data_IF_098757353462
#
_entry.id   IF_098757353462
#
_cell.length_a   1.000
_cell.length_b   1.000
_cell.length_c   1.000
_cell.angle_alpha   90.00
_cell.angle_beta   90.00
_cell.angle_gamma   90.00
#
_symmetry.space_group_name_H-M   'P 1'
#
loop_
_entity.id
_entity.type
_entity.pdbx_description
1 polymer ?
#
# COMPACT_ATOMS: atom_id res chain seq x y z
N UNK A 1 -29.21 8.96 14.83
CA UNK A 1 -28.58 7.96 14.93
C UNK A 1 -28.88 7.66 13.09
N UNK A 2 -29.72 7.22 12.47
CA UNK A 2 -29.84 6.99 11.20
C UNK A 2 -29.92 7.81 10.11
N UNK A 3 -29.85 9.60 10.64
CA UNK A 3 -29.82 10.78 9.93
C UNK A 3 -28.07 10.81 9.89
N UNK A 4 -26.94 10.84 10.78
CA UNK A 4 -25.82 10.52 10.76
C UNK A 4 -25.56 8.96 10.23
N UNK A 5 -25.79 8.38 9.65
CA UNK A 5 -25.40 7.08 8.88
C UNK A 5 -25.01 6.20 9.83
N UNK A 6 -25.57 5.99 10.93
CA UNK A 6 -25.09 4.86 11.55
C UNK A 6 -26.31 3.85 11.59
N UNK A 7 -26.51 2.46 11.63
CA UNK A 7 -27.16 1.44 12.01
C UNK A 7 -26.85 0.91 13.58
N UNK A 8 -28.10 1.33 14.17
CA UNK A 8 -28.23 1.22 15.77
C UNK A 8 -29.75 1.27 15.96
N UNK A 9 -29.98 -0.30 16.78
CA UNK A 9 -31.33 -0.45 17.15
C UNK A 9 -31.19 0.45 18.53
N UNK A 10 -31.70 1.46 18.91
CA UNK A 10 -31.88 1.93 20.11
C UNK A 10 -32.04 0.98 21.16
N UNK A 11 -30.97 0.98 22.13
CA UNK A 11 -31.37 0.24 23.31
C UNK A 11 -31.69 1.49 24.52
N UNK A 12 -30.83 2.34 24.53
CA UNK A 12 -30.62 3.00 25.67
C UNK A 12 -30.16 4.68 24.80
N UNK A 13 -30.34 5.51 25.66
CA UNK A 13 -29.92 6.83 25.12
C UNK A 13 -29.84 8.29 26.34
N UNK A 14 -29.00 8.92 26.44
CA UNK A 14 -29.07 9.55 27.60
C UNK A 14 -28.54 11.06 27.25
N UNK A 15 -29.19 12.51 27.72
CA UNK A 15 -28.25 13.59 27.36
C UNK A 15 -27.32 13.37 28.06
N UNK A 16 -26.13 14.43 27.57
CA UNK A 16 -24.76 14.74 28.11
C UNK A 16 -24.62 16.25 27.90
N UNK A 17 -25.61 17.26 27.10
CA UNK A 17 -25.46 18.46 27.69
C UNK A 17 -25.26 19.28 26.23
N UNK A 18 -25.67 20.45 26.23
CA UNK A 18 -25.71 21.40 25.10
C UNK A 18 -24.64 22.85 25.94
N UNK A 19 -24.08 22.99 24.45
CA UNK A 19 -23.15 24.12 24.30
C UNK A 19 -23.67 25.44 23.15
N UNK A 20 -22.77 25.79 23.12
CA UNK A 20 -23.30 27.48 22.49
C UNK A 20 -23.99 27.40 20.70
N UNK A 21 -23.65 25.94 20.42
CA UNK A 21 -23.62 25.52 19.27
C UNK A 21 -24.19 24.32 18.91
N UNK A 22 -23.86 23.08 19.95
CA UNK A 22 -23.97 22.12 19.74
C UNK A 22 -24.86 21.56 20.67
N UNK A 23 -25.78 20.17 20.69
CA UNK A 23 -25.90 19.32 21.93
C UNK A 23 -25.57 18.49 21.39
N UNK A 24 -25.28 17.47 22.65
CA UNK A 24 -24.86 16.35 22.38
C UNK A 24 -25.09 15.04 23.38
N UNK A 25 -25.57 13.84 23.08
CA UNK A 25 -26.34 12.92 23.39
C UNK A 25 -25.77 11.47 23.28
N UNK A 26 -25.88 10.54 24.14
CA UNK A 26 -25.12 9.32 23.94
C UNK A 26 -26.58 8.61 23.76
N UNK A 27 -25.89 7.73 22.81
CA UNK A 27 -27.13 6.44 22.28
C UNK A 27 -26.55 5.02 22.38
N UNK A 28 -26.69 4.31 23.02
CA UNK A 28 -26.37 2.37 23.37
C UNK A 28 -27.14 1.83 22.16
N UNK A 29 -26.59 1.30 21.49
CA UNK A 29 -27.24 0.53 21.07
C UNK A 29 -27.41 -1.24 20.62
N UNK A 30 -28.40 -1.51 20.62
CA UNK A 30 -28.48 -3.36 21.06
C UNK A 30 -27.47 -4.84 20.16
N UNK A 31 -26.85 -4.90 20.81
CA UNK A 31 -25.48 -5.76 20.31
C UNK A 31 -24.12 -4.73 21.08
N UNK A 32 -24.47 -3.70 21.38
CA UNK A 32 -23.29 -2.98 22.73
C UNK A 32 -22.42 -1.65 21.80
N UNK A 33 -22.86 -1.97 20.63
CA UNK A 33 -22.45 -0.64 20.08
C UNK A 33 -22.68 0.71 20.67
N UNK A 34 -21.82 1.11 20.72
CA UNK A 34 -22.19 3.04 21.73
C UNK A 34 -21.89 4.25 20.46
N UNK A 35 -22.63 5.42 20.61
CA UNK A 35 -22.29 6.42 19.86
C UNK A 35 -22.95 7.84 20.62
N UNK A 36 -22.38 8.80 20.58
CA UNK A 36 -22.14 10.13 20.32
C UNK A 36 -22.96 10.47 19.27
N UNK A 37 -23.91 11.47 19.75
CA UNK A 37 -25.14 11.56 18.82
C UNK A 37 -24.43 13.46 18.74
N UNK A 38 -24.26 14.33 18.34
CA UNK A 38 -24.10 15.64 17.71
C UNK A 38 -24.97 16.51 17.08
N UNK A 39 -25.56 17.24 17.06
CA UNK A 39 -26.66 18.39 16.95
C UNK A 39 -26.63 19.58 17.10
N UNK A 40 -27.27 20.47 16.01
CA UNK A 40 -27.29 21.93 16.79
C UNK A 40 -27.59 22.27 17.91
N UNK A 41 -27.55 22.95 18.71
CA UNK A 41 -28.20 23.88 19.60
C UNK A 41 -28.87 25.09 19.06
N UNK A 42 -30.29 25.14 19.76
CA UNK A 42 -31.01 24.20 19.80
C UNK A 42 -31.07 23.04 18.89
N UNK A 43 -31.95 21.56 19.84
CA UNK A 43 -31.82 21.13 18.94
C UNK A 43 -33.05 21.22 17.19
N UNK A 44 -32.41 20.84 16.63
CA UNK A 44 -33.42 20.77 15.08
C UNK A 44 -33.33 19.87 14.75
N UNK A 45 -34.90 18.72 14.29
CA UNK A 45 -34.36 17.78 13.56
C UNK A 45 -34.33 17.76 12.49
N UNK A 46 -34.12 19.20 11.39
CA UNK A 46 -34.10 19.51 9.90
C UNK A 46 -32.16 19.70 10.50
N UNK A 47 -31.49 20.08 11.52
CA UNK A 47 -30.32 20.53 11.49
C UNK A 47 -29.09 19.05 10.91
N UNK A 48 -28.12 19.66 10.73
CA UNK A 48 -27.31 18.66 10.75
C UNK A 48 -27.03 17.46 12.10
N UNK A 49 -26.44 16.37 11.88
CA UNK A 49 -26.13 15.50 12.77
C UNK A 49 -25.12 14.54 12.66
N UNK A 50 -24.05 14.54 13.39
CA UNK A 50 -22.86 14.04 13.20
C UNK A 50 -22.71 12.86 14.29
N UNK A 51 -22.52 11.43 14.23
CA UNK A 51 -22.46 10.61 14.29
C UNK A 51 -21.21 9.40 14.61
N UNK A 52 -20.54 9.60 16.36
CA UNK A 52 -19.51 9.58 16.30
C UNK A 52 -19.33 8.26 17.31
N UNK A 53 -18.19 7.24 17.17
CA UNK A 53 -18.55 5.89 17.76
C UNK A 53 -17.88 6.65 19.46
N UNK A 54 -18.88 5.66 20.56
CA UNK A 54 -17.87 6.00 21.75
C UNK A 54 -16.67 5.81 22.24
N UNK A 55 -16.48 5.20 20.90
CA UNK A 55 -14.73 4.66 21.07
C UNK A 55 -14.02 5.33 20.95
N UNK A 56 -14.38 6.52 20.31
CA UNK A 56 -13.65 7.77 20.01
C UNK A 56 -13.22 9.07 21.61
N UNK A 57 -14.20 8.48 22.58
CA UNK A 57 -14.41 9.37 23.82
C UNK A 57 -13.53 8.55 25.04
N UNK A 58 -12.54 9.20 25.49
CA UNK A 58 -12.51 8.47 26.97
C UNK A 58 -12.96 8.49 27.75
N UNK A 59 -13.17 7.91 28.97
CA UNK A 59 -13.90 7.73 30.00
C UNK A 59 -13.51 9.20 31.13
N UNK A 60 -14.42 9.66 31.74
CA UNK A 60 -14.26 10.68 32.18
C UNK A 60 -13.78 11.99 31.27
N UNK A 61 -13.85 12.11 30.38
CA UNK A 61 -14.08 13.77 29.02
C UNK A 61 -15.26 14.23 29.63
N UNK A 62 -15.37 15.50 28.68
CA UNK A 62 -16.28 16.33 28.64
C UNK A 62 -17.50 16.19 28.27
N UNK A 63 -17.28 15.05 27.36
CA UNK A 63 -18.44 13.76 26.41
C UNK A 63 -17.90 12.87 26.94
N UNK A 64 -18.59 11.81 26.88
CA UNK A 64 -18.13 10.60 27.82
C UNK A 64 -18.92 9.67 27.21
N UNK A 65 -18.90 8.44 27.56
CA UNK A 65 -20.23 7.64 27.01
C UNK A 65 -20.07 6.36 28.38
N UNK A 66 -20.99 6.54 28.52
CA UNK A 66 -21.41 5.67 30.43
C UNK A 66 -22.96 4.32 30.44
N UNK A 67 -23.51 4.67 29.22
CA UNK A 67 -24.34 3.49 28.90
C UNK A 67 -23.57 2.51 28.02
N UNK A 68 -22.37 2.76 27.78
CA UNK A 68 -21.89 1.42 26.89
C UNK A 68 -20.60 1.46 27.21
N UNK A 69 -19.77 0.08 27.64
CA UNK A 69 -18.73 -0.55 28.05
C UNK A 69 -17.39 -0.41 27.02
N UNK A 70 -16.30 0.03 27.30
CA UNK A 70 -15.48 0.30 26.12
C UNK A 70 -14.97 -1.50 25.48
N UNK A 71 -15.00 -2.25 26.36
CA UNK A 71 -14.54 -3.59 26.01
C UNK A 71 -15.67 -4.43 25.51
N UNK A 72 -16.68 -4.08 25.38
CA UNK A 72 -17.86 -4.74 24.78
C UNK A 72 -17.93 -4.56 23.59
N UNK A 73 -17.60 -2.50 23.13
CA UNK A 73 -17.72 -2.48 22.14
C UNK A 73 -16.89 -3.31 20.91
N UNK A 74 -15.35 -2.77 21.85
CA UNK A 74 -14.59 -4.03 21.23
C UNK A 74 -14.57 -5.53 20.78
N UNK A 75 -15.61 -6.07 20.99
CA UNK A 75 -16.28 -7.07 20.93
C UNK A 75 -16.60 -7.40 19.17
N UNK A 76 -16.65 -5.94 18.54
CA UNK A 76 -16.85 -6.10 16.88
C UNK A 76 -15.46 -6.92 16.43
N UNK A 77 -13.97 -6.05 16.77
CA UNK A 77 -12.77 -6.91 16.45
C UNK A 77 -12.84 -8.45 16.25
N UNK A 78 -13.28 -9.39 17.39
CA UNK A 78 -13.84 -10.59 17.54
C UNK A 78 -14.23 -11.24 16.07
N UNK A 79 -15.52 -10.83 15.68
CA UNK A 79 -16.50 -11.02 14.41
C UNK A 79 -15.04 -10.41 13.28
N UNK A 80 -15.00 -9.53 13.09
CA UNK A 80 -13.44 -9.37 12.17
C UNK A 80 -12.44 -10.07 12.23
N UNK A 81 -11.81 -10.44 12.99
CA UNK A 81 -10.71 -11.63 13.58
C UNK A 81 -11.09 -12.85 12.86
N UNK A 82 -12.38 -12.90 13.11
CA UNK A 82 -13.12 -14.17 12.17
C UNK A 82 -13.07 -14.81 10.85
N UNK A 83 -13.07 -12.91 10.30
CA UNK A 83 -13.41 -12.74 9.00
C UNK A 83 -12.42 -12.42 8.24
N UNK A 84 -10.83 -11.94 8.91
CA UNK A 84 -9.67 -11.67 8.49
C UNK A 84 -8.79 -13.35 8.74
N UNK A 85 -9.21 -14.42 9.17
CA UNK A 85 -8.96 -15.56 9.25
C UNK A 85 -9.53 -16.03 8.24
N UNK A 86 -10.66 -15.96 7.49
CA UNK A 86 -10.88 -16.48 6.04
C UNK A 86 -10.20 -15.92 5.10
N UNK A 87 -9.78 -14.68 5.22
CA UNK A 87 -8.79 -13.47 4.40
C UNK A 87 -7.19 -14.56 4.20
N UNK A 88 -7.26 -15.03 5.61
CA UNK A 88 -5.67 -15.84 5.28
C UNK A 88 -4.96 -15.43 6.31
N UNK A 89 -5.12 -14.14 6.87
CA UNK A 89 -4.62 -13.50 8.11
C UNK A 89 -4.85 -14.01 9.51
N UNK A 90 -3.92 -14.71 9.96
CA UNK A 90 -4.69 -15.57 11.81
C UNK A 90 -3.94 -14.49 12.59
N UNK A 91 -4.73 -14.64 13.26
CA UNK A 91 -4.51 -13.49 14.93
C UNK A 91 -5.04 -14.06 16.34
N UNK A 92 -3.99 -14.51 16.94
CA UNK A 92 -4.37 -14.84 18.28
C UNK A 92 -4.54 -13.74 19.16
N UNK A 93 -5.56 -12.90 19.07
CA UNK A 93 -5.68 -11.47 19.55
C UNK A 93 -5.13 -11.85 21.20
N UNK A 94 -3.92 -10.98 21.43
CA UNK A 94 -3.61 -10.41 22.85
C UNK A 94 -4.40 -9.28 23.17
N UNK A 95 -4.37 -8.12 22.18
CA UNK A 95 -4.49 -6.57 23.04
C UNK A 95 -5.64 -5.97 21.68
N UNK A 96 -6.45 -5.46 21.91
CA UNK A 96 -7.33 -4.69 20.52
C UNK A 96 -7.35 -3.42 20.93
N UNK A 97 -7.56 -2.82 20.12
CA UNK A 97 -7.93 -1.23 19.69
C UNK A 97 -8.96 -0.21 19.24
N UNK A 98 -9.40 0.52 19.43
CA UNK A 98 -10.12 2.09 18.75
C UNK A 98 -8.56 2.63 18.07
N UNK A 99 -8.61 2.60 16.82
CA UNK A 99 -7.73 3.48 16.31
C UNK A 99 -8.01 4.47 16.04
N UNK A 100 -9.33 4.96 14.79
CA UNK A 100 -9.83 5.91 13.74
C UNK A 100 -10.85 5.52 13.24
N UNK A 101 -11.88 6.77 13.17
CA UNK A 101 -13.23 6.34 11.93
C UNK A 101 -13.26 7.50 10.92
N UNK A 102 -13.51 7.12 9.67
CA UNK A 102 -13.94 8.11 8.37
C UNK A 102 -15.17 7.94 8.26
N UNK A 103 -15.51 8.59 7.13
CA UNK A 103 -16.95 8.39 6.86
C UNK A 103 -17.54 7.50 6.40
N UNK A 104 -16.19 6.53 5.77
CA UNK A 104 -16.29 5.58 5.21
C UNK A 104 -16.48 4.14 5.78
N UNK A 105 -15.04 3.94 7.26
CA UNK A 105 -14.89 2.61 7.76
C UNK A 105 -14.62 3.35 9.07
N UNK A 106 -14.54 1.89 9.91
CA UNK A 106 -13.69 2.01 11.18
C UNK A 106 -12.47 1.14 10.93
N UNK A 107 -11.19 2.17 11.86
CA UNK A 107 -9.89 1.29 11.86
C UNK A 107 -9.37 0.84 13.51
N UNK A 108 -9.74 -0.50 13.43
CA UNK A 108 -9.01 -1.43 14.59
C UNK A 108 -7.70 -1.92 15.00
N UNK A 109 -6.82 -1.56 15.81
CA UNK A 109 -5.50 -2.13 15.87
C UNK A 109 -5.57 -3.52 16.50
N UNK A 110 -5.10 -4.82 16.40
CA UNK A 110 -5.02 -6.08 17.11
C UNK A 110 -3.24 -6.48 16.86
N UNK A 111 -3.29 -6.42 17.94
CA UNK A 111 -1.71 -7.54 18.15
C UNK A 111 -1.82 -8.19 18.93
N UNK A 112 -1.53 -9.29 18.28
CA UNK A 112 -1.53 -11.02 18.06
C UNK A 112 -0.18 -11.22 18.97
N UNK A 113 -0.38 -12.85 19.48
CA UNK A 113 0.53 -12.98 20.90
C UNK A 113 2.07 -13.85 20.17
N UNK A 114 1.58 -14.13 18.46
CA UNK A 114 3.08 -14.36 17.87
C UNK A 114 4.04 -12.92 17.71
N UNK A 115 3.73 -11.89 18.45
CA UNK A 115 4.27 -10.37 18.13
C UNK A 115 4.32 -9.81 16.87
N UNK A 116 3.15 -10.34 15.95
CA UNK A 116 2.23 -9.65 14.71
C UNK A 116 1.39 -8.44 15.10
N UNK A 117 1.06 -7.57 14.43
CA UNK A 117 0.20 -6.62 14.88
C UNK A 117 -0.61 -6.11 13.07
N UNK A 118 -1.88 -5.70 13.40
CA UNK A 118 -2.60 -5.55 11.94
C UNK A 118 -3.87 -4.42 12.65
N UNK A 119 -4.33 -3.49 11.58
CA UNK A 119 -4.98 -2.95 11.62
C UNK A 119 -5.95 -3.08 10.96
N UNK A 120 -7.17 -3.41 11.32
CA UNK A 120 -8.54 -4.19 10.69
C UNK A 120 -9.24 -2.99 10.20
N UNK A 121 -9.78 -3.05 9.00
CA UNK A 121 -10.38 -1.94 8.18
C UNK A 121 -11.50 -2.71 8.17
N UNK A 122 -12.53 -2.30 8.77
CA UNK A 122 -14.22 -2.40 8.86
C UNK A 122 -15.13 -1.14 8.13
N UNK A 123 -16.02 -1.62 7.20
CA UNK A 123 -16.61 -0.68 6.74
C UNK A 123 -17.94 -0.26 7.51
N UNK A 124 -17.86 1.17 7.42
CA UNK A 124 -18.78 1.65 8.71
C UNK A 124 -20.55 1.76 7.93
N UNK A 125 -20.81 1.10 6.29
CA UNK A 125 -21.79 1.15 5.98
C UNK A 125 -22.34 -0.48 6.20
N UNK A 126 -21.82 -1.36 6.52
CA UNK A 126 -22.33 -2.84 6.51
C UNK A 126 -21.64 -3.51 8.02
N UNK A 127 -20.72 -3.05 8.41
CA UNK A 127 -19.58 -3.79 9.64
C UNK A 127 -18.64 -4.59 9.15
N UNK A 128 -18.75 -5.12 7.62
CA UNK A 128 -17.95 -5.65 7.22
C UNK A 128 -16.59 -5.73 7.42
N UNK A 129 -15.53 -6.61 7.69
CA UNK A 129 -14.26 -7.00 7.04
C UNK A 129 -14.17 -6.54 5.23
N UNK A 130 -13.17 -5.42 5.82
CA UNK A 130 -12.88 -4.79 4.44
C UNK A 130 -11.15 -5.40 3.99
N UNK A 131 -10.16 -5.31 5.17
CA UNK A 131 -8.83 -6.09 4.95
C UNK A 131 -8.23 -6.23 6.28
N UNK A 132 -7.24 -6.58 6.53
CA UNK A 132 -6.24 -6.46 7.02
C UNK A 132 -5.16 -5.90 7.07
N UNK A 133 -4.71 -4.68 7.37
CA UNK A 133 -3.36 -3.98 7.45
C UNK A 133 -1.87 -4.44 7.67
N UNK A 134 -1.02 -5.08 7.97
CA UNK A 134 0.00 -5.45 8.47
C UNK A 134 0.88 -3.84 9.39
N UNK A 135 0.83 -3.70 10.77
CA UNK A 135 1.12 -2.88 11.21
C UNK A 135 2.37 -2.18 10.69
N UNK A 136 3.61 -2.61 10.04
CA UNK A 136 4.59 -2.89 9.55
C UNK A 136 4.10 -1.11 8.55
N UNK A 137 2.85 -2.18 7.79
CA UNK A 137 2.64 -1.21 6.80
C UNK A 137 1.82 0.51 7.00
N UNK A 138 1.04 0.08 8.15
CA UNK A 138 -0.06 0.91 9.23
C UNK A 138 0.12 2.26 8.92
N UNK A 139 1.18 3.01 8.93
CA UNK A 139 1.76 4.23 9.46
C UNK A 139 0.66 5.75 8.28
N UNK A 140 -0.59 5.12 7.52
CA UNK A 140 -1.19 5.70 6.87
C UNK A 140 -2.28 5.77 7.52
N UNK A 141 -2.84 4.85 8.73
CA UNK A 141 -3.99 5.06 8.98
C UNK A 141 -3.32 5.61 10.85
N UNK A 142 -3.90 6.41 11.05
CA UNK A 142 -4.55 7.49 12.46
C UNK A 142 -2.89 7.28 13.20
N UNK A 143 -1.25 7.41 12.63
CA UNK A 143 -0.36 7.60 12.64
C UNK A 143 -0.06 5.90 12.95
N UNK A 144 -0.52 5.31 12.36
CA UNK A 144 -0.53 3.49 12.64
C UNK A 144 -0.59 2.80 13.88
N UNK A 145 0.43 1.51 14.44
CA UNK A 145 0.09 0.80 15.20
C UNK A 145 0.86 1.22 16.86
N UNK A 146 0.79 1.16 17.49
CA UNK A 146 1.35 1.36 19.15
C UNK A 146 1.25 0.35 19.95
N UNK A 147 0.52 -0.61 19.88
CA UNK A 147 0.20 -2.05 20.41
C UNK A 147 1.55 -2.87 19.97
N UNK A 148 1.67 -2.76 18.91
CA UNK A 148 3.06 -3.68 18.21
C UNK A 148 4.21 -2.89 17.46
N UNK A 149 5.18 -3.14 18.36
CA UNK A 149 6.37 -2.23 17.83
C UNK A 149 6.57 -2.50 15.73
N UNK A 150 6.27 -1.17 15.17
CA UNK A 150 6.00 -1.23 13.83
C UNK A 150 7.41 -1.44 13.76
N UNK A 151 8.56 -0.68 13.99
CA UNK A 151 9.83 -0.75 13.45
C UNK A 151 10.63 -1.90 13.76
N UNK A 152 10.20 -2.49 14.45
CA UNK A 152 10.86 -3.69 14.77
C UNK A 152 10.42 -4.99 13.72
N UNK A 153 8.69 -4.68 13.67
CA UNK A 153 7.93 -5.16 12.47
C UNK A 153 8.91 -5.31 11.12
N UNK A 154 8.75 -3.68 10.56
CA UNK A 154 9.74 -3.56 8.97
C UNK A 154 10.64 -4.00 9.44
N UNK A 155 11.62 -4.14 10.44
CA UNK A 155 13.09 -4.73 10.43
C UNK A 155 12.69 -6.17 9.99
N UNK A 156 12.69 -6.85 10.68
CA UNK A 156 12.16 -7.83 10.15
C UNK A 156 12.07 -8.55 9.32
N UNK A 157 11.01 -7.91 8.65
CA UNK A 157 10.07 -8.34 7.66
C UNK A 157 11.19 -7.96 5.74
N UNK A 158 11.45 -6.55 6.36
CA UNK A 158 12.45 -6.34 5.09
C UNK A 158 14.30 -7.21 5.58
N UNK A 159 14.20 -8.02 6.38
CA UNK A 159 15.10 -8.45 6.32
C UNK A 159 14.89 -10.49 5.79
N UNK A 160 13.37 -10.55 5.97
CA UNK A 160 13.45 -11.55 5.92
C UNK A 160 12.86 -11.21 3.64
N UNK A 161 12.55 -10.48 3.11
CA UNK A 161 12.22 -9.83 1.83
C UNK A 161 13.75 -9.91 1.13
N UNK A 162 14.96 -9.76 1.92
CA UNK A 162 16.18 -9.61 1.48
C UNK A 162 16.88 -10.96 1.06
N UNK A 163 16.42 -12.10 2.08
CA UNK A 163 16.66 -13.54 1.96
C UNK A 163 15.83 -13.87 1.00
N UNK A 164 14.71 -13.47 0.87
CA UNK A 164 13.45 -14.46 -0.36
C UNK A 164 14.41 -13.90 -1.74
N UNK A 165 14.72 -12.54 -2.00
CA UNK A 165 15.21 -11.73 -3.22
C UNK A 165 16.76 -12.68 -3.71
N UNK A 166 17.48 -12.39 -2.15
CA UNK A 166 18.43 -13.33 -2.61
C UNK A 166 18.30 -14.40 -3.25
N UNK A 167 17.44 -15.66 -2.50
CA UNK A 167 17.27 -17.26 -3.20
C UNK A 167 16.70 -16.63 -4.61
N UNK A 168 16.08 -15.71 -4.55
CA UNK A 168 15.61 -15.51 -6.05
C UNK A 168 16.60 -14.59 -7.19
N UNK A 169 17.96 -14.78 -6.79
CA UNK A 169 18.83 -14.60 -7.81
C UNK A 169 18.97 -13.08 -7.48
N UNK A 170 18.45 -12.43 -6.48
CA UNK A 170 18.66 -10.89 -6.44
C UNK A 170 18.78 -10.56 -5.52
N UNK A 171 19.98 -9.80 -5.46
CA UNK A 171 20.70 -9.40 -3.81
C UNK A 171 20.50 -8.31 -3.79
N UNK A 172 19.75 -8.14 -2.91
CA UNK A 172 19.24 -6.39 -2.29
C UNK A 172 18.81 -6.56 -1.07
N UNK A 173 19.74 -5.78 -0.36
CA UNK A 173 19.55 -5.77 1.06
C UNK A 173 18.59 -4.93 1.39
N UNK A 174 17.25 -5.40 2.17
CA UNK A 174 16.13 -4.54 1.86
C UNK A 174 15.52 -3.54 2.86
N UNK A 175 16.05 -2.01 2.36
CA UNK A 175 15.89 -1.35 3.69
C UNK A 175 14.42 -0.79 3.80
N UNK A 176 13.57 -0.91 2.75
CA UNK A 176 12.22 -0.64 2.31
C UNK A 176 11.66 -1.06 1.50
N UNK A 177 9.87 -1.26 2.00
CA UNK A 177 9.23 -2.39 0.67
C UNK A 177 8.08 -2.08 1.11
N UNK A 178 7.33 -1.93 -0.33
CA UNK A 178 5.92 -1.80 -0.32
C UNK A 178 4.93 -3.05 -1.04
N UNK A 179 3.73 -3.46 -0.81
CA UNK A 179 3.07 -4.18 -1.46
C UNK A 179 2.24 -3.68 -2.35
N UNK A 180 1.88 -4.37 -3.42
CA UNK A 180 1.47 -4.01 -4.28
C UNK A 180 0.20 -4.86 -4.56
N UNK A 181 -1.11 -4.65 -4.68
CA UNK A 181 -2.59 -4.90 -4.81
C UNK A 181 -2.10 -6.55 -5.69
N UNK A 182 -2.55 -7.19 -5.19
CA UNK A 182 -2.88 -8.82 -6.35
C UNK A 182 -3.97 -9.05 -5.76
N UNK A 183 -4.86 -9.69 -7.10
CA UNK A 183 -5.91 -10.10 -6.94
C UNK A 183 -6.02 -11.87 -6.82
N UNK A 184 -4.24 -12.55 -6.99
CA UNK A 184 -3.83 -13.94 -6.86
C UNK A 184 -3.37 -13.54 -5.54
N UNK A 185 -4.41 -14.62 -4.66
CA UNK A 185 -4.28 -14.75 -3.16
C UNK A 185 -2.92 -15.95 -2.52
N UNK A 186 -2.52 -16.24 -3.65
CA UNK A 186 -1.12 -17.58 -3.82
C UNK A 186 0.41 -17.07 -4.04
N UNK A 187 0.21 -14.86 -4.49
CA UNK A 187 1.01 -14.42 -4.82
C UNK A 187 1.14 -13.31 -3.52
N UNK A 188 2.66 -12.74 -3.71
CA UNK A 188 2.71 -11.93 -2.80
C UNK A 188 3.88 -10.76 -3.28
N UNK A 189 3.49 -9.46 -3.85
CA UNK A 189 3.78 -8.67 -4.80
C UNK A 189 4.37 -7.69 -4.12
N UNK A 190 5.67 -7.22 -4.02
CA UNK A 190 6.21 -6.61 -3.00
C UNK A 190 7.44 -5.59 -4.21
N UNK A 191 7.25 -4.31 -3.94
CA UNK A 191 8.12 -3.34 -4.16
C UNK A 191 9.21 -3.42 -2.78
N UNK A 192 10.50 -3.60 -4.04
CA UNK A 192 12.04 -3.73 -2.74
C UNK A 192 12.48 -2.40 -3.14
N UNK A 193 12.87 -1.61 -1.78
CA UNK A 193 13.77 -0.46 -2.00
C UNK A 193 15.52 -1.30 -1.48
N UNK A 194 16.16 -1.55 -2.21
CA UNK A 194 18.24 -2.36 -1.55
C UNK A 194 18.33 -0.86 -0.81
N UNK A 195 19.02 -0.91 0.28
CA UNK A 195 20.39 -0.35 1.11
C UNK A 195 21.72 -0.53 0.15
N UNK A 196 21.61 1.17 0.07
CA UNK A 196 22.97 1.48 -0.75
C UNK A 196 23.18 1.04 -1.91
N UNK A 197 21.52 1.38 -2.79
CA UNK A 197 21.72 0.59 -4.10
C UNK A 197 20.52 1.49 -4.87
N UNK A 198 21.03 2.51 -6.13
CA UNK A 198 19.86 2.63 -6.57
C UNK A 198 19.07 1.54 -7.31
N UNK A 199 19.44 0.70 -7.56
CA UNK A 199 18.62 -0.61 -8.19
C UNK A 199 17.37 -1.29 -6.92
N UNK A 200 16.31 -0.77 -7.31
CA UNK A 200 15.43 -1.45 -6.50
C UNK A 200 14.98 -2.83 -7.58
N UNK A 201 13.77 -3.29 -6.74
CA UNK A 201 12.99 -4.49 -7.92
C UNK A 201 11.75 -4.59 -7.62
N UNK A 202 10.66 -5.44 -8.25
CA UNK A 202 9.70 -5.69 -7.89
C UNK A 202 9.66 -7.20 -7.86
N UNK A 203 9.69 -7.77 -7.06
CA UNK A 203 9.01 -9.35 -6.38
C UNK A 203 7.65 -9.83 -6.67
N UNK A 204 7.66 -11.02 -6.94
CA UNK A 204 6.49 -11.87 -6.91
C UNK A 204 7.30 -12.93 -6.37
N UNK A 205 6.19 -13.16 -5.13
CA UNK A 205 6.92 -14.27 -4.25
C UNK A 205 5.32 -15.19 -4.29
N UNK A 206 5.91 -16.32 -4.25
CA UNK A 206 4.72 -17.60 -4.62
C UNK A 206 5.26 -19.09 -2.87
N UNK A 207 4.06 -19.49 -2.41
CA UNK A 207 4.81 -20.47 -1.23
C UNK A 207 5.69 -20.94 -1.26
N UNK A 208 6.03 -21.31 -2.64
CA UNK A 208 7.25 -22.32 -2.77
C UNK A 208 8.19 -21.90 -3.93
N UNK A 209 8.30 -20.51 -4.80
CA UNK A 209 9.24 -19.88 -5.60
C UNK A 209 9.14 -18.74 -5.48
N UNK A 210 10.01 -17.55 -6.25
CA UNK A 210 9.60 -16.01 -5.68
C UNK A 210 11.00 -15.76 -7.50
N UNK A 211 10.10 -14.66 -7.67
CA UNK A 211 11.32 -14.23 -8.75
C UNK A 211 10.97 -12.70 -8.68
N UNK A 212 12.23 -11.93 -8.79
CA UNK A 212 12.14 -10.48 -8.86
C UNK A 212 12.91 -10.06 -10.16
N UNK A 213 12.14 -8.89 -10.32
CA UNK A 213 12.12 -8.18 -11.86
C UNK A 213 13.21 -7.13 -11.59
N UNK A 214 13.72 -6.11 -11.93
CA UNK A 214 14.82 -5.43 -11.37
C UNK A 214 13.69 -4.14 -12.32
N UNK A 215 13.88 -2.57 -11.33
CA UNK A 215 13.00 -1.37 -11.66
C UNK A 215 12.70 -0.98 -13.43
N UNK A 216 14.01 -1.34 -13.86
CA UNK A 216 14.03 -0.81 -15.03
C UNK A 216 13.00 -2.37 -15.84
N UNK A 217 13.03 -3.37 -15.60
CA UNK A 217 12.43 -4.18 -16.30
C UNK A 217 10.73 -4.87 -15.69
N UNK A 218 10.83 -4.52 -14.54
CA UNK A 218 9.52 -4.45 -13.89
C UNK A 218 8.50 -3.99 -14.77
N UNK A 219 8.59 -2.61 -15.38
CA UNK A 219 7.43 -2.06 -15.97
C UNK A 219 7.13 -2.30 -17.59
N UNK A 220 7.77 -3.42 -18.38
CA UNK A 220 7.92 -4.17 -18.66
C UNK A 220 6.88 -5.89 -18.76
N UNK A 221 7.45 -5.76 -16.98
CA UNK A 221 6.58 -7.17 -16.71
C UNK A 221 5.05 -6.62 -16.02
N UNK A 222 4.45 -5.16 -16.41
CA UNK A 222 2.73 -4.67 -15.73
C UNK A 222 3.22 -4.46 -14.54
N UNK A 223 4.45 -4.00 -13.78
CA UNK A 223 4.85 -3.20 -12.73
C UNK A 223 5.26 -1.77 -12.45
N UNK A 224 4.88 -0.60 -12.14
CA UNK A 224 4.96 0.25 -11.80
C UNK A 224 5.99 -0.11 -10.22
N UNK A 225 7.55 0.81 -9.95
CA UNK A 225 8.29 0.97 -9.60
C UNK A 225 8.18 2.60 -8.85
N UNK A 226 7.95 2.70 -7.64
CA UNK A 226 7.90 3.91 -6.72
C UNK A 226 8.77 4.52 -5.79
N UNK A 227 9.98 3.57 -5.70
CA UNK A 227 10.57 3.97 -4.36
C UNK A 227 12.21 4.15 -5.18
N UNK A 228 11.77 3.47 -6.94
CA UNK A 228 13.12 3.70 -7.57
C UNK A 228 13.15 4.32 -8.19
N UNK A 229 14.18 5.51 -8.89
CA UNK A 229 13.87 6.92 -9.23
C UNK A 229 14.35 6.21 -11.27
N UNK A 230 13.90 6.83 -12.10
CA UNK A 230 14.45 6.58 -12.86
C UNK A 230 15.88 6.76 -13.71
N UNK A 231 16.21 8.27 -13.65
CA UNK A 231 17.18 8.39 -13.66
C UNK A 231 18.78 7.64 -13.42
N UNK A 232 18.12 6.79 -11.55
CA UNK A 232 18.98 5.86 -11.55
C UNK A 232 19.53 4.53 -12.32
N UNK A 233 18.54 4.54 -13.22
CA UNK A 233 18.73 2.95 -14.21
C UNK A 233 19.11 3.38 -15.26
N UNK A 234 19.67 4.32 -15.24
CA UNK A 234 20.60 5.05 -16.82
C UNK A 234 22.36 4.20 -16.52
N UNK A 235 22.66 4.01 -15.36
CA UNK A 235 24.52 3.58 -15.34
C UNK A 235 23.94 2.00 -15.39
N UNK A 236 23.14 1.13 -15.56
CA UNK A 236 22.61 -0.01 -16.05
C UNK A 236 22.32 -0.07 -17.61
N UNK A 237 21.72 0.67 -18.00
CA UNK A 237 21.33 0.84 -19.55
C UNK A 237 23.17 1.11 -20.47
N UNK A 238 23.58 2.26 -19.52
CA UNK A 238 24.45 2.42 -20.37
C UNK A 238 25.95 1.11 -20.51
N UNK A 239 25.88 0.44 -18.99
CA UNK A 239 26.55 -0.66 -18.69
C UNK A 239 26.04 -1.53 -20.04
N UNK A 240 24.79 -1.81 -20.39
CA UNK A 240 23.82 -2.73 -21.57
C UNK A 240 25.11 -2.54 -22.92
N UNK A 241 24.74 -1.17 -23.03
CA UNK A 241 25.28 -0.21 -24.46
C UNK A 241 26.67 -0.73 -24.24
N UNK A 242 27.36 -0.95 -23.63
CA UNK A 242 28.79 -1.13 -23.41
C UNK A 242 28.98 -2.69 -23.88
N UNK A 243 27.90 -3.07 -23.37
CA UNK A 243 28.26 -4.71 -23.59
C UNK A 243 27.99 -4.75 -25.54
N UNK A 244 27.18 -3.66 -26.09
CA UNK A 244 27.19 -3.93 -27.58
C UNK A 244 28.21 -3.04 -28.31
N UNK A 245 29.16 -2.53 -27.81
CA UNK A 245 30.27 -2.12 -28.14
C UNK A 245 30.15 -0.54 -28.78
N UNK A 246 29.08 -0.34 -28.00
CA UNK A 246 28.61 1.59 -27.87
C UNK A 246 28.92 2.19 -26.24
N UNK A 247 30.11 2.52 -25.90
CA UNK A 247 30.78 2.41 -25.05
C UNK A 247 30.80 4.28 -24.99
N UNK A 248 31.09 5.25 -26.38
CA UNK A 248 30.20 6.40 -26.11
C UNK A 248 28.83 6.94 -25.99
N UNK A 249 28.30 6.17 -25.67
CA UNK A 249 26.84 6.67 -25.42
C UNK A 249 26.60 6.18 -23.71
N UNK A 250 27.22 7.17 -23.18
CA UNK A 250 26.33 7.74 -21.63
C UNK A 250 24.98 8.05 -22.30
N UNK A 251 23.93 6.91 -21.38
CA UNK A 251 22.60 7.26 -21.30
C UNK A 251 22.22 8.72 -20.11
N UNK A 252 21.32 9.56 -20.91
CA UNK A 252 21.18 10.50 -20.27
C UNK A 252 19.23 10.67 -19.83
N UNK A 253 18.64 9.82 -20.67
CA UNK A 253 17.52 10.01 -20.58
C UNK A 253 17.17 8.55 -21.14
N UNK A 254 15.69 8.06 -20.46
CA UNK A 254 15.02 6.63 -21.44
C UNK A 254 13.55 6.49 -21.27
N UNK A 255 13.32 5.76 -21.83
CA UNK A 255 12.05 5.12 -21.68
C UNK A 255 11.19 4.05 -22.56
N UNK A 256 10.33 3.20 -21.81
CA UNK A 256 10.02 2.21 -22.13
C UNK A 256 9.13 2.77 -23.40
N UNK A 257 9.21 1.97 -24.64
CA UNK A 257 8.31 2.30 -25.70
C UNK A 257 7.39 1.56 -26.24
N UNK A 258 7.87 0.29 -25.54
CA UNK A 258 6.48 -0.98 -25.28
C UNK A 258 7.26 -2.28 -25.35
N UNK A 259 6.06 -3.33 -25.32
CA UNK A 259 6.59 -4.20 -25.41
C UNK A 259 5.40 -5.45 -26.44
N UNK A 260 5.96 -6.62 -26.48
CA UNK A 260 5.20 -7.77 -27.22
C UNK A 260 5.22 -8.66 -26.32
N UNK A 261 4.48 -10.29 -26.41
CA UNK A 261 4.52 -11.17 -25.06
C UNK A 261 5.53 -11.77 -24.82
N UNK A 262 6.97 -11.27 -25.78
CA UNK A 262 8.39 -12.04 -25.15
C UNK A 262 9.28 -11.04 -25.35
N UNK A 263 9.42 -9.84 -25.41
CA UNK A 263 10.36 -8.81 -25.70
C UNK A 263 9.47 -7.21 -25.27
N UNK A 264 10.24 -6.67 -24.35
CA UNK A 264 10.42 -5.22 -23.44
C UNK A 264 11.19 -4.38 -24.43
N UNK A 265 10.83 -3.31 -24.41
CA UNK A 265 12.09 -2.11 -25.29
C UNK A 265 12.01 -0.75 -24.84
N UNK A 266 13.19 -0.26 -24.35
CA UNK A 266 13.35 0.42 -23.94
C UNK A 266 14.30 1.69 -25.17
N UNK A 267 13.75 3.12 -24.86
CA UNK A 267 14.77 3.84 -26.16
C UNK A 267 15.78 4.60 -24.89
N UNK A 268 16.47 5.01 -25.31
CA UNK A 268 17.49 5.46 -24.60
C UNK A 268 18.18 6.87 -25.33
N UNK A 269 18.46 7.68 -24.20
CA UNK A 269 19.22 9.03 -25.54
C UNK A 269 20.83 9.18 -24.47
N UNK A 270 21.55 9.38 -25.45
CA UNK A 270 23.02 9.68 -25.01
C UNK A 270 23.18 10.97 -24.91
N UNK A 271 24.47 11.21 -23.46
CA UNK A 271 25.14 12.50 -23.37
C UNK A 271 25.67 13.35 -24.35
N UNK A 272 26.02 12.44 -25.35
CA UNK A 272 26.84 13.19 -26.23
C UNK A 272 26.38 14.05 -27.42
N UNK A 273 25.12 13.93 -27.05
CA UNK A 273 23.59 14.38 -28.19
C UNK A 273 23.64 13.70 -29.64
N UNK A 274 24.25 12.50 -29.34
CA UNK A 274 24.18 11.64 -30.89
C UNK A 274 23.11 11.34 -30.76
N UNK A 275 22.43 10.34 -31.59
CA UNK A 275 21.65 9.72 -32.00
C UNK A 275 21.48 8.63 -31.12
N UNK A 276 20.39 8.35 -30.07
CA UNK A 276 20.54 7.34 -29.27
C UNK A 276 19.61 5.83 -29.68
N UNK A 277 19.64 4.96 -28.83
CA UNK A 277 19.05 3.64 -28.92
C UNK A 277 18.07 2.92 -28.96
N UNK A 278 17.35 1.79 -28.75
CA UNK A 278 16.78 1.40 -28.44
C UNK A 278 16.91 -0.38 -27.86
N UNK A 279 16.89 -0.84 -26.56
CA UNK A 279 17.45 -1.98 -26.02
C UNK A 279 16.03 -3.23 -25.84
N UNK A 280 16.20 -4.07 -26.29
CA UNK A 280 15.49 -4.74 -25.88
C UNK A 280 15.20 -5.84 -24.94
N UNK A 281 14.51 -6.59 -24.16
CA UNK A 281 15.22 -7.15 -23.08
C UNK A 281 13.65 -8.47 -22.98
N UNK A 282 14.23 -9.48 -22.35
CA UNK A 282 13.42 -11.07 -22.81
C UNK A 282 12.00 -10.64 -21.05
N UNK A 283 10.93 -10.86 -21.48
CA UNK A 283 9.87 -10.51 -20.53
C UNK A 283 9.82 -11.77 -19.90
N UNK A 284 9.38 -11.75 -18.63
CA UNK A 284 9.14 -12.78 -17.75
C UNK A 284 10.75 -13.80 -17.26
N UNK A 285 11.59 -12.96 -17.32
CA UNK A 285 13.06 -13.24 -16.90
C UNK A 285 13.35 -12.41 -16.00
N UNK A 286 14.28 -13.00 -15.07
CA UNK A 286 14.71 -12.34 -13.29
C UNK A 286 15.72 -11.01 -14.02
N UNK A 287 16.20 -10.37 -13.82
CA UNK A 287 17.16 -9.38 -14.38
C UNK A 287 17.77 -9.38 -15.28
N UNK A 288 17.14 -9.86 -16.83
CA UNK A 288 17.36 -9.95 -18.07
C UNK A 288 19.01 -9.07 -18.36
N UNK A 289 19.44 -9.53 -18.84
CA UNK A 289 20.65 -9.03 -19.71
C UNK A 289 20.06 -8.24 -21.16
N UNK A 290 20.10 -7.02 -21.57
CA UNK A 290 19.64 -6.84 -22.92
C UNK A 290 20.21 -7.78 -24.31
N UNK A 291 19.21 -8.49 -24.81
CA UNK A 291 18.69 -9.32 -25.80
C UNK A 291 19.58 -8.67 -27.19
N UNK A 292 19.04 -7.22 -27.72
CA UNK A 292 19.49 -7.43 -28.67
C UNK A 292 19.45 -5.66 -28.36
N UNK A 293 19.78 -4.67 -29.43
CA UNK A 293 20.01 -2.92 -29.43
C UNK A 293 20.10 -2.58 -31.16
N UNK A 294 18.79 -1.95 -31.17
CA UNK A 294 18.35 -1.25 -32.58
C UNK A 294 18.82 0.36 -32.27
N UNK A 295 18.88 0.83 -33.77
CA UNK A 295 18.85 2.12 -34.02
C UNK A 295 17.48 2.43 -34.14
N UNK A 296 17.02 3.79 -33.36
CA UNK A 296 15.80 4.37 -33.94
C UNK A 296 15.44 4.05 -35.26
N UNK A 297 15.87 4.02 -36.51
CA UNK A 297 15.41 4.04 -37.67
C UNK A 297 15.29 3.00 -37.94
N UNK A 298 15.61 1.86 -36.93
CA UNK A 298 14.86 0.14 -37.09
C UNK A 298 13.97 -0.07 -36.09
N UNK A 299 13.52 1.21 -34.80
CA UNK A 299 12.56 0.83 -34.21
C UNK A 299 11.54 1.78 -34.28
N UNK A 300 11.44 2.14 -35.60
CA UNK A 300 10.06 2.98 -35.59
C UNK A 300 8.71 2.26 -35.47
N UNK A 301 8.84 1.09 -35.82
CA UNK A 301 7.56 -0.01 -35.83
C UNK A 301 7.15 -0.72 -34.42
N UNK A 302 8.05 -0.18 -33.59
CA UNK A 302 7.21 -0.84 -31.91
C UNK A 302 7.27 0.44 -31.25
N UNK A 303 6.34 0.46 -30.88
CA UNK A 303 5.59 1.11 -29.82
C UNK A 303 5.36 2.80 -30.42
N UNK A 304 5.37 3.18 -31.39
CA UNK A 304 4.99 4.39 -32.15
C UNK A 304 6.90 4.93 -32.18
N UNK A 305 7.52 3.89 -32.31
CA UNK A 305 9.23 4.70 -32.69
C UNK A 305 10.00 5.34 -31.40
N UNK A 306 10.55 5.99 -31.85
CA UNK A 306 11.89 6.63 -30.86
C UNK A 306 11.19 8.14 -30.80
N UNK A 307 10.80 8.75 -29.46
CA UNK A 307 10.52 10.34 -29.11
C UNK A 307 11.25 10.90 -28.39
N UNK A 308 12.19 10.40 -27.64
CA UNK A 308 13.33 10.99 -26.93
C UNK A 308 13.98 12.47 -27.95
N UNK A 309 14.33 13.05 -27.52
CA UNK A 309 14.36 15.32 -27.96
C UNK A 309 15.62 14.72 -28.74
N UNK A 310 16.54 14.03 -29.10
CA UNK A 310 18.01 13.67 -29.61
C UNK A 310 17.82 12.40 -30.00
N UNK A 311 16.83 11.69 -30.32
CA UNK A 311 16.72 10.65 -31.34
C UNK A 311 15.64 11.23 -32.45
N UNK A 312 14.96 12.24 -32.21
CA UNK A 312 13.68 12.40 -33.31
C UNK A 312 14.61 12.93 -34.41
N UNK A 313 14.20 12.34 -35.66
CA UNK A 313 15.05 13.19 -37.03
C UNK A 313 14.99 14.47 -37.35
N UNK A 314 16.27 14.66 -37.28
CA UNK A 314 16.17 16.43 -37.80
C UNK A 314 15.35 16.38 -38.85
N UNK A 315 14.80 17.72 -38.75
CA UNK A 315 13.77 18.44 -39.37
C UNK A 315 14.52 19.15 -40.87
#
# INVERSE_FOLDING_TARGET
VKKGGANCEIENSRAIGTGAKNSYFEVACKGGSGYIVQTTAPMNIGGEVAVNSCLLYEDGGNVSCKLTNRQTQLQVVDTLNTAAAAAGTTCAIKDKRYVLSTKADNYFEVACDDGKGYIYQQTSATGAFARAIPCAQAGFVGGGCTMTDAVAAQTEQAGFYSKLAGKAGFTCDVEKYGMLPTNDPKKEIVELKCKGSDVGGIAVFTATDGKVYDCLTAEMNGYRCSFTKKDTQYARLTKDLVGFNKASCQVSDARIIGSTDTEGFVEVACSDGLPGWVLGYPIGVAKPAAKEFLSCAQAKGIGGGCKLPTNKPKA
#
